data_IF_580976294885
#
_entry.id   IF_580976294885
#
_cell.length_a   1.000
_cell.length_b   1.000
_cell.length_c   1.000
_cell.angle_alpha   90.00
_cell.angle_beta   90.00
_cell.angle_gamma   90.00
#
_symmetry.space_group_name_H-M   'P 1'
#
loop_
_entity.id
_entity.type
_entity.pdbx_description
1 polymer ?
#
# COMPACT_ATOMS: atom_id res chain seq x y z
N UNK A 1 -11.39 12.66 -18.78
CA UNK A 1 -11.12 14.07 -17.75
C UNK A 1 -11.87 13.79 -16.30
N UNK A 2 -13.53 13.72 -17.04
CA UNK A 2 -14.66 13.61 -15.58
C UNK A 2 -14.80 12.61 -14.76
N UNK A 3 -14.32 11.21 -15.23
CA UNK A 3 -13.91 10.54 -14.46
C UNK A 3 -12.88 10.16 -13.61
N UNK A 4 -11.70 10.80 -13.95
CA UNK A 4 -10.44 11.26 -13.44
C UNK A 4 -10.64 12.09 -12.24
N UNK A 5 -11.61 13.41 -12.39
CA UNK A 5 -11.94 13.68 -11.41
C UNK A 5 -12.50 13.39 -10.10
N UNK A 6 -13.69 12.00 -10.76
CA UNK A 6 -13.96 11.73 -9.56
C UNK A 6 -14.09 10.94 -9.05
N UNK A 7 -12.53 9.81 -9.41
CA UNK A 7 -11.96 8.97 -8.87
C UNK A 7 -10.77 10.05 -7.59
N UNK A 8 -10.26 11.16 -8.57
CA UNK A 8 -9.68 11.86 -7.08
C UNK A 8 -10.58 12.27 -5.60
N UNK A 9 -11.63 12.73 -6.37
CA UNK A 9 -12.36 13.56 -5.09
C UNK A 9 -13.25 11.88 -4.32
N UNK A 10 -13.00 10.57 -4.79
CA UNK A 10 -13.56 9.64 -3.83
C UNK A 10 -11.98 9.46 -3.29
N UNK A 11 -11.15 9.44 -3.81
CA UNK A 11 -9.93 9.43 -3.01
C UNK A 11 -9.59 10.28 -1.61
N UNK A 12 -9.92 11.48 -1.98
CA UNK A 12 -9.69 12.57 -0.97
C UNK A 12 -11.11 12.36 -0.08
N UNK A 13 -11.97 11.91 -0.41
CA UNK A 13 -13.14 11.52 0.60
C UNK A 13 -12.54 10.58 1.86
N UNK A 14 -11.94 9.55 1.13
CA UNK A 14 -11.49 8.11 1.96
C UNK A 14 -10.41 8.20 2.46
N UNK A 15 -9.33 9.61 2.22
CA UNK A 15 -7.84 9.50 3.00
C UNK A 15 -8.12 9.67 4.32
N UNK A 16 -9.02 10.60 4.59
CA UNK A 16 -8.88 11.09 6.53
C UNK A 16 -9.39 9.35 7.15
N UNK A 17 -10.80 8.70 6.43
CA UNK A 17 -10.74 7.70 7.45
C UNK A 17 -9.15 6.58 7.03
N UNK A 18 -8.75 6.45 6.24
CA UNK A 18 -7.76 5.83 6.03
C UNK A 18 -6.35 6.00 6.52
N UNK A 19 -5.57 7.29 6.61
CA UNK A 19 -4.83 7.80 6.95
C UNK A 19 -4.55 7.68 8.36
N UNK A 20 -5.97 7.93 9.18
CA UNK A 20 -6.26 8.59 10.58
C UNK A 20 -6.86 7.32 11.59
N UNK A 21 -8.07 7.42 10.89
CA UNK A 21 -8.75 5.89 11.92
C UNK A 21 -8.05 4.80 11.37
N UNK A 22 -7.86 4.43 10.26
CA UNK A 22 -7.13 2.92 10.16
C UNK A 22 -5.81 2.95 10.81
N UNK A 23 -5.56 1.87 11.73
CA UNK A 23 -4.15 1.58 12.21
C UNK A 23 -3.44 1.03 11.18
N UNK A 24 -1.76 1.25 11.70
CA UNK A 24 -0.76 0.83 10.88
C UNK A 24 -1.45 -0.75 10.93
N UNK A 25 -1.61 -1.51 11.57
CA UNK A 25 -1.66 -3.02 11.98
C UNK A 25 -2.70 -4.00 11.32
N UNK A 26 -3.87 -2.45 11.23
CA UNK A 26 -5.21 -2.76 10.02
C UNK A 26 -4.71 -2.80 9.18
N UNK A 27 -4.05 -1.44 8.24
CA UNK A 27 -3.27 -1.64 6.95
C UNK A 27 -2.55 -2.69 6.81
N UNK A 28 -1.70 -3.50 7.80
CA UNK A 28 -1.53 -4.42 7.30
C UNK A 28 -1.92 -5.78 6.71
N UNK A 29 -2.53 -5.61 7.83
CA UNK A 29 -4.29 -6.91 7.52
C UNK A 29 -4.67 -7.17 6.66
N UNK A 30 -4.97 -6.18 5.97
CA UNK A 30 -5.83 -5.56 4.44
C UNK A 30 -4.57 -5.93 3.54
N UNK A 31 -3.69 -5.68 3.57
CA UNK A 31 -2.92 -5.80 2.38
C UNK A 31 -2.18 -7.43 2.65
N UNK A 32 -2.10 -8.12 3.20
CA UNK A 32 -1.88 -9.47 3.60
C UNK A 32 -3.27 -10.52 2.94
N UNK A 33 -4.17 -9.71 4.00
CA UNK A 33 -5.52 -10.59 2.82
C UNK A 33 -5.59 -10.21 1.55
N UNK A 34 -5.23 -9.24 0.96
CA UNK A 34 -5.60 -8.95 -0.78
C UNK A 34 -4.26 -9.88 -1.23
N UNK A 35 -2.77 -10.10 -0.31
CA UNK A 35 -2.23 -11.15 -0.85
C UNK A 35 -2.69 -12.64 -0.97
N UNK A 36 -3.43 -12.89 0.40
CA UNK A 36 -4.27 -14.43 0.03
C UNK A 36 -5.28 -14.24 -0.91
N UNK A 37 -5.97 -13.58 -1.42
CA UNK A 37 -6.87 -13.51 -2.31
C UNK A 37 -6.14 -13.21 -3.79
N UNK A 38 -4.96 -12.59 -3.78
CA UNK A 38 -4.17 -12.52 -5.01
C UNK A 38 -3.77 -14.22 -5.19
N UNK A 39 -3.03 -15.23 -4.49
CA UNK A 39 -3.04 -16.29 -4.09
C UNK A 39 -4.26 -17.10 -4.95
N UNK A 40 -4.97 -17.23 -3.91
CA UNK A 40 -6.55 -18.12 -4.13
C UNK A 40 -6.57 -17.62 -5.84
N UNK A 41 -6.54 -16.57 -6.35
CA UNK A 41 -7.13 -16.48 -7.96
C UNK A 41 -5.56 -16.77 -8.51
N UNK A 42 -4.85 -17.16 -8.26
CA UNK A 42 -3.59 -16.81 -9.60
C UNK A 42 -3.65 -17.20 -10.35
N UNK A 43 -4.53 -18.68 -11.14
CA UNK A 43 -4.17 -18.83 -11.94
C UNK A 43 -5.31 -17.88 -13.24
N UNK A 44 -6.90 -17.51 -12.56
CA UNK A 44 -7.57 -16.54 -13.45
C UNK A 44 -6.97 -15.44 -13.51
N UNK A 45 -5.82 -14.62 -12.47
CA UNK A 45 -5.19 -13.46 -12.67
C UNK A 45 -4.26 -13.98 -14.09
N UNK A 46 -3.64 -14.77 -13.70
CA UNK A 46 -2.49 -15.00 -14.98
C UNK A 46 -3.14 -15.25 -16.01
N UNK A 47 -3.65 -15.98 -15.98
CA UNK A 47 -4.70 -16.14 -17.97
C UNK A 47 -5.35 -14.96 -18.41
N UNK A 48 -5.97 -13.99 -17.49
CA UNK A 48 -6.77 -12.52 -17.77
C UNK A 48 -5.05 -11.89 -18.25
N UNK A 49 -3.92 -11.58 -17.46
CA UNK A 49 -3.16 -10.86 -18.02
C UNK A 49 -2.37 -11.52 -18.82
N UNK A 50 -2.60 -12.88 -19.61
CA UNK A 50 -1.77 -13.47 -20.40
C UNK A 50 -2.56 -13.14 -21.90
N UNK A 51 -3.80 -12.95 -21.54
CA UNK A 51 -4.95 -12.54 -22.46
C UNK A 51 -4.62 -10.77 -23.03
N UNK A 52 -4.59 -10.30 -22.15
CA UNK A 52 -4.36 -8.78 -22.01
C UNK A 52 -2.95 -8.55 -22.73
N UNK A 53 -2.44 -9.44 -22.39
CA UNK A 53 -0.71 -8.77 -22.29
C UNK A 53 0.33 -9.50 -23.36
N UNK A 54 -0.47 -10.40 -23.57
CA UNK A 54 0.37 -11.51 -24.77
C UNK A 54 1.87 -12.12 -24.54
N UNK A 55 1.78 -12.27 -23.03
CA UNK A 55 3.44 -12.89 -22.41
C UNK A 55 2.55 -14.38 -22.12
N UNK A 56 3.78 -15.48 -22.21
CA UNK A 56 3.60 -16.37 -21.98
C UNK A 56 2.52 -16.57 -20.67
N UNK A 57 1.72 -17.27 -20.24
CA UNK A 57 1.35 -17.86 -19.03
C UNK A 57 1.93 -18.40 -18.09
N UNK A 58 3.01 -19.02 -18.45
CA UNK A 58 4.03 -19.02 -17.09
C UNK A 58 4.90 -18.07 -16.39
N UNK A 59 5.15 -16.92 -17.79
CA UNK A 59 5.98 -16.36 -17.07
C UNK A 59 5.47 -15.23 -16.57
N UNK A 60 3.99 -15.21 -16.42
CA UNK A 60 2.86 -14.41 -15.68
C UNK A 60 2.69 -15.00 -14.68
N UNK A 61 2.68 -15.88 -14.28
CA UNK A 61 2.19 -17.12 -12.96
C UNK A 61 3.24 -17.18 -11.97
N UNK A 62 4.40 -17.48 -12.45
CA UNK A 62 5.62 -17.67 -11.85
C UNK A 62 6.41 -16.26 -11.28
N UNK A 63 5.92 -15.46 -12.52
CA UNK A 63 7.57 -14.09 -12.32
C UNK A 63 6.39 -12.80 -11.97
N UNK A 64 5.38 -12.64 -12.43
CA UNK A 64 4.20 -11.58 -12.38
C UNK A 64 3.35 -11.71 -10.82
N UNK A 65 2.76 -12.75 -10.98
CA UNK A 65 1.46 -12.77 -9.73
C UNK A 65 2.38 -12.95 -8.61
N UNK A 66 3.32 -14.28 -8.83
CA UNK A 66 4.20 -14.60 -7.54
C UNK A 66 5.56 -13.28 -7.03
N UNK A 67 5.85 -12.10 -8.11
CA UNK A 67 6.15 -10.92 -7.55
C UNK A 67 5.39 -10.21 -6.94
N UNK A 68 3.82 -10.30 -7.27
CA UNK A 68 3.36 -8.98 -7.12
C UNK A 68 2.42 -9.83 -5.21
N UNK A 69 2.42 -10.94 -5.07
CA UNK A 69 2.07 -11.28 -3.74
C UNK A 69 3.26 -10.81 -2.69
N UNK A 70 4.45 -11.54 -3.45
CA UNK A 70 5.99 -10.68 -2.74
C UNK A 70 5.75 -9.73 -2.24
N UNK A 71 5.41 -8.35 -3.26
CA UNK A 71 5.36 -7.29 -2.61
C UNK A 71 4.38 -6.68 -2.11
N UNK A 72 2.88 -7.33 -2.03
CA UNK A 72 2.11 -6.46 -0.71
C UNK A 72 2.54 -7.15 0.24
N UNK A 73 2.96 -8.92 0.71
CA UNK A 73 3.56 -9.29 1.74
C UNK A 73 4.54 -8.31 2.40
N UNK A 74 5.35 -7.72 1.28
CA UNK A 74 6.64 -6.67 2.18
C UNK A 74 6.43 -5.08 2.44
N UNK A 75 5.20 -4.60 1.68
CA UNK A 75 4.58 -3.82 2.04
C UNK A 75 3.38 -3.72 3.15
N UNK A 76 3.11 -4.85 3.44
CA UNK A 76 1.97 -5.25 4.63
C UNK A 76 2.84 -5.14 5.86
N UNK A 77 4.18 -5.93 5.90
CA UNK A 77 5.60 -6.01 6.98
C UNK A 77 6.05 -4.69 7.54
N UNK A 78 5.29 -3.69 6.02
CA UNK A 78 6.72 -2.27 6.06
C UNK A 78 5.14 -1.52 7.39
N UNK A 79 3.84 -1.48 7.11
CA UNK A 79 2.54 -0.72 7.28
C UNK A 79 2.86 -0.23 8.63
N UNK A 80 3.19 -1.20 9.74
CA UNK A 80 3.40 -0.23 10.66
C UNK A 80 4.98 -0.46 11.72
N UNK A 81 5.80 0.03 10.88
CA UNK A 81 7.27 0.39 11.07
C UNK A 81 7.53 1.08 10.11
N UNK A 82 6.54 2.54 9.72
CA UNK A 82 7.41 3.52 9.71
C UNK A 82 6.99 4.87 11.15
N UNK A 83 8.25 4.48 11.07
CA UNK A 83 8.36 5.55 12.54
C UNK A 83 8.95 6.66 12.64
N UNK A 84 8.44 7.70 13.37
CA UNK A 84 9.46 8.70 13.67
C UNK A 84 10.79 8.94 14.35
N UNK A 85 11.06 10.03 14.64
CA UNK A 85 12.57 10.44 15.71
C UNK A 85 12.02 11.24 16.66
N UNK A 86 13.19 10.72 17.90
CA UNK A 86 12.47 12.04 19.00
C UNK A 86 14.74 12.71 18.79
N UNK A 87 14.37 14.04 18.75
CA UNK A 87 15.32 15.25 18.64
C UNK A 87 16.41 15.47 19.81
N UNK A 88 17.13 15.51 20.05
CA UNK A 88 18.03 15.73 21.13
C UNK A 88 18.39 17.70 20.58
N UNK A 89 16.99 18.00 21.62
CA UNK A 89 17.46 19.91 21.19
C UNK A 89 18.41 20.46 22.14
N UNK A 90 19.01 21.69 22.15
CA UNK A 90 19.79 22.59 23.39
C UNK A 90 18.99 22.44 24.79
N UNK A 91 17.92 22.74 25.28
CA UNK A 91 17.10 22.85 25.84
C UNK A 91 16.08 21.84 26.16
N UNK A 92 16.48 20.64 26.51
CA UNK A 92 15.74 19.70 26.47
C UNK A 92 14.38 19.51 27.71
N UNK A 93 14.44 20.14 28.68
CA UNK A 93 13.68 20.41 29.83
C UNK A 93 12.78 21.08 29.33
N UNK A 94 12.57 22.77 28.63
CA UNK A 94 11.67 23.04 27.99
C UNK A 94 10.83 22.98 26.72
N UNK A 95 11.85 22.17 25.86
CA UNK A 95 11.05 22.01 24.46
C UNK A 95 11.90 20.46 23.99
N UNK A 96 10.46 19.61 24.15
CA UNK A 96 10.27 18.24 23.51
C UNK A 96 10.05 18.61 21.63
N UNK A 97 11.00 17.52 21.14
CA UNK A 97 11.15 17.92 19.51
C UNK A 97 11.01 16.23 19.76
N UNK A 98 10.14 15.58 18.12
CA UNK A 98 9.78 14.80 17.34
C UNK A 98 9.39 14.93 16.40
N UNK A 99 9.54 14.07 15.30
CA UNK A 99 8.95 13.73 14.48
C UNK A 99 7.60 13.08 13.21
N UNK A 100 7.01 13.29 13.00
CA UNK A 100 5.82 12.17 12.48
C UNK A 100 6.18 12.10 10.75
N UNK A 101 6.24 10.51 10.36
CA UNK A 101 5.91 10.45 9.11
C UNK A 101 4.14 10.05 8.68
N UNK A 102 3.88 11.25 7.77
CA UNK A 102 2.18 11.21 7.51
C UNK A 102 2.50 10.50 6.25
N UNK A 103 1.59 9.70 5.67
CA UNK A 103 0.92 9.79 3.93
C UNK A 103 0.91 11.16 3.48
N UNK A 104 1.53 11.01 2.23
CA UNK A 104 1.13 12.26 1.63
C UNK A 104 -0.20 13.23 1.19
N UNK A 105 -1.01 11.82 0.97
CA UNK A 105 -2.36 12.20 0.41
C UNK A 105 -2.97 11.05 -0.76
N UNK A 106 -3.64 11.34 -1.48
CA UNK A 106 -3.96 11.06 -2.68
C UNK A 106 -2.72 11.14 -3.88
N UNK A 107 -2.25 9.89 -4.13
CA UNK A 107 -1.14 9.43 -4.93
C UNK A 107 -1.62 9.25 -6.86
N UNK A 108 -1.01 9.32 -7.62
CA UNK A 108 -1.07 9.21 -9.01
C UNK A 108 0.12 9.01 -9.78
N UNK A 109 0.68 8.28 -10.64
CA UNK A 109 1.83 7.55 -11.20
C UNK A 109 1.59 6.39 -12.51
#
# INVERSE_FOLDING_TARGET
EADVDMAVEAARKAFPVWSLSTSASHRAHLLHRLASLVEKHADELALIESLDSGKPITSIHEIDIAGVIRILHYYAGWADKIVGKTIPVDNPDEVFCYTRKEPVGVVAG
#
